data_IF_144648137338
#
_entry.id   IF_144648137338
#
_cell.length_a   1.000
_cell.length_b   1.000
_cell.length_c   1.000
_cell.angle_alpha   90.00
_cell.angle_beta   90.00
_cell.angle_gamma   90.00
#
_symmetry.space_group_name_H-M   'P 1'
#
loop_
_entity.id
_entity.type
_entity.pdbx_description
1 polymer ?
#
# COMPACT_ATOMS: atom_id res chain seq x y z
N UNK A 1 5.03 -19.62 12.84
CA UNK A 1 5.80 -19.48 12.21
C UNK A 1 6.96 -18.21 12.54
N UNK A 2 8.41 -17.97 12.82
CA UNK A 2 9.03 -16.97 12.46
C UNK A 2 9.05 -16.51 11.01
N UNK A 3 8.01 -15.03 11.31
CA UNK A 3 7.67 -14.35 9.69
C UNK A 3 8.45 -13.67 9.73
N UNK A 4 10.21 -13.60 9.55
CA UNK A 4 11.50 -12.88 9.36
C UNK A 4 11.24 -12.12 8.45
N UNK A 5 10.23 -12.95 7.13
CA UNK A 5 10.04 -12.33 5.94
C UNK A 5 9.06 -11.00 5.88
N UNK A 6 7.56 -11.90 6.64
CA UNK A 6 6.93 -10.09 6.37
C UNK A 6 7.44 -9.07 7.41
N UNK A 7 8.12 -9.49 8.72
CA UNK A 7 8.53 -8.09 9.02
C UNK A 7 9.90 -7.32 8.98
N UNK A 8 10.53 -7.83 7.53
CA UNK A 8 11.47 -7.37 6.96
C UNK A 8 10.69 -6.57 5.97
N UNK A 9 9.56 -7.35 5.35
CA UNK A 9 8.99 -6.21 3.96
C UNK A 9 8.11 -5.02 5.17
N UNK A 10 7.27 -5.70 6.35
CA UNK A 10 6.62 -4.81 7.03
C UNK A 10 6.94 -3.47 7.56
N UNK A 11 8.60 -3.77 8.17
CA UNK A 11 9.50 -2.30 8.47
C UNK A 11 9.94 -1.68 7.52
N UNK A 12 10.32 -2.25 6.22
CA UNK A 12 10.95 -1.45 4.91
C UNK A 12 9.62 -0.77 4.32
N UNK A 13 8.23 -1.04 4.71
CA UNK A 13 6.90 -0.45 3.85
C UNK A 13 6.92 0.96 5.34
N UNK A 14 7.19 0.38 6.22
CA UNK A 14 6.89 1.66 7.57
C UNK A 14 8.02 2.86 7.18
N UNK A 15 9.51 2.24 6.76
CA UNK A 15 10.86 3.33 6.98
C UNK A 15 10.01 4.07 5.25
N UNK A 16 9.83 3.69 3.83
CA UNK A 16 9.01 4.12 3.39
C UNK A 16 8.08 5.06 3.01
N UNK A 17 7.18 4.96 3.91
CA UNK A 17 6.32 5.74 4.95
C UNK A 17 6.65 6.49 5.30
N UNK A 18 7.65 6.31 5.76
CA UNK A 18 8.59 7.97 6.64
C UNK A 18 8.85 8.53 5.86
N UNK A 19 9.91 8.18 4.76
CA UNK A 19 10.57 8.59 3.56
C UNK A 19 9.65 9.73 2.65
N UNK A 20 8.74 8.94 2.60
CA UNK A 20 7.26 9.81 1.92
C UNK A 20 6.42 10.23 2.30
N UNK A 21 6.43 10.63 4.05
CA UNK A 21 5.26 11.19 4.62
C UNK A 21 5.27 12.79 4.62
N UNK A 22 6.41 13.71 3.55
CA UNK A 22 6.49 15.12 3.21
C UNK A 22 5.31 14.95 1.95
N UNK A 23 5.14 14.32 1.47
CA UNK A 23 4.48 14.13 0.00
C UNK A 23 2.23 13.60 0.28
N UNK A 24 2.69 13.48 1.07
CA UNK A 24 1.22 12.86 1.67
C UNK A 24 0.16 14.85 1.63
N UNK A 25 -1.20 14.89 1.77
CA UNK A 25 -2.33 15.52 1.49
C UNK A 25 -2.32 16.03 -0.06
N UNK A 26 -3.65 16.33 -0.09
CA UNK A 26 -4.49 17.00 -1.55
C UNK A 26 -4.12 18.30 -1.90
N UNK A 27 -2.97 18.84 -0.90
CA UNK A 27 -2.19 20.41 -1.21
C UNK A 27 -1.28 20.37 -1.73
N UNK A 28 -0.03 19.04 -1.68
CA UNK A 28 1.03 18.93 -2.09
C UNK A 28 1.25 19.34 -3.63
N UNK A 29 2.74 19.42 -3.86
CA UNK A 29 2.68 20.21 -5.84
C UNK A 29 3.92 18.60 -6.05
N UNK A 30 3.91 17.93 -5.21
CA UNK A 30 5.30 17.00 -5.82
C UNK A 30 4.48 16.22 -7.16
N UNK A 31 5.48 15.51 -7.54
CA UNK A 31 4.63 14.71 -9.56
C UNK A 31 4.04 13.70 -8.80
N UNK A 32 2.75 13.08 -9.38
CA UNK A 32 1.40 12.67 -9.34
C UNK A 32 1.95 11.10 -8.90
N UNK A 33 3.09 10.25 -9.23
CA UNK A 33 3.08 9.45 -8.91
C UNK A 33 3.69 9.33 -7.72
N UNK A 34 4.61 10.00 -7.29
CA UNK A 34 5.07 10.67 -5.69
C UNK A 34 4.47 10.72 -4.93
N UNK A 35 3.58 11.13 -4.68
CA UNK A 35 2.48 11.35 -4.19
C UNK A 35 1.58 9.94 -4.23
N UNK A 36 1.05 9.50 -5.43
CA UNK A 36 0.28 8.30 -5.27
C UNK A 36 0.91 6.86 -4.48
N UNK A 37 2.52 6.83 -4.28
CA UNK A 37 3.40 6.17 -3.68
C UNK A 37 3.18 6.46 -2.58
N UNK A 38 2.98 7.68 -2.00
CA UNK A 38 3.06 7.92 -0.42
C UNK A 38 1.55 7.30 0.53
N UNK A 39 0.61 7.87 -0.36
CA UNK A 39 -1.02 7.37 -0.38
C UNK A 39 -0.66 6.14 -0.61
N UNK A 40 -0.30 5.14 -0.87
CA UNK A 40 0.31 3.66 -1.18
C UNK A 40 1.13 3.18 0.10
N UNK A 41 1.62 4.13 0.55
CA UNK A 41 2.81 3.85 1.91
C UNK A 41 1.94 3.37 2.99
N UNK A 42 0.72 4.80 2.71
CA UNK A 42 0.17 5.26 3.93
C UNK A 42 -1.20 4.26 4.29
N UNK A 43 -1.40 3.32 3.14
CA UNK A 43 -3.18 2.83 2.84
C UNK A 43 -2.35 1.71 3.67
N UNK A 44 -1.45 1.18 3.35
CA UNK A 44 -0.98 -0.41 3.84
C UNK A 44 -0.10 -0.15 4.89
N UNK A 45 0.35 0.33 5.50
CA UNK A 45 1.64 -0.21 6.39
C UNK A 45 0.70 -0.68 8.11
N UNK A 46 -0.58 -0.17 7.97
CA UNK A 46 -1.25 -0.65 9.43
C UNK A 46 -1.18 -2.04 9.03
N UNK A 47 -1.75 -2.50 7.88
CA UNK A 47 -1.67 -4.11 7.64
C UNK A 47 -0.74 -4.91 7.82
N UNK A 48 0.18 -3.95 7.20
CA UNK A 48 2.09 -4.95 7.02
C UNK A 48 2.16 -4.96 8.77
N UNK A 49 2.09 -4.17 9.19
CA UNK A 49 2.71 -4.50 10.90
C UNK A 49 1.26 -5.15 11.62
N UNK A 50 0.17 -5.47 11.27
CA UNK A 50 -0.38 -6.56 11.83
C UNK A 50 0.80 -7.97 11.42
N UNK A 51 1.05 -8.37 10.40
CA UNK A 51 1.53 -9.59 10.30
C UNK A 51 2.91 -9.71 10.89
N UNK A 52 3.75 -9.08 12.09
CA UNK A 52 4.18 -8.73 13.00
C UNK A 52 3.86 -9.54 13.83
N UNK A 53 3.06 -9.03 14.54
CA UNK A 53 2.33 -9.04 15.94
C UNK A 53 1.09 -10.63 15.33
N UNK A 54 1.16 -11.07 14.89
CA UNK A 54 0.37 -12.68 14.68
C UNK A 54 -0.90 -12.30 14.23
N UNK A 55 -1.26 -10.96 14.17
CA UNK A 55 -2.41 -10.98 13.76
C UNK A 55 -2.53 -10.80 12.50
N UNK A 56 -4.17 -11.17 11.77
CA UNK A 56 -4.83 -11.57 10.79
C UNK A 56 -4.43 -9.91 10.03
N UNK A 57 -3.89 -10.38 8.38
CA UNK A 57 -4.07 -9.13 7.40
C UNK A 57 -4.73 -9.22 6.94
N UNK A 58 -5.89 -7.65 7.27
CA UNK A 58 -7.14 -7.95 6.28
C UNK A 58 -6.79 -6.96 4.85
N UNK A 59 -6.99 -7.84 3.89
CA UNK A 59 -6.71 -7.50 2.80
C UNK A 59 -8.53 -6.87 2.39
N UNK A 60 -9.46 -7.12 2.60
CA UNK A 60 -10.55 -5.74 2.38
C UNK A 60 -10.99 -4.75 2.70
N UNK A 61 -9.72 -4.47 4.28
CA UNK A 61 -9.27 -3.34 4.27
C UNK A 61 -8.39 -2.51 3.57
N UNK A 62 -7.60 -3.47 3.21
CA UNK A 62 -6.27 -2.42 2.80
C UNK A 62 -6.65 -2.27 0.89
N UNK A 63 -7.31 -3.46 0.55
CA UNK A 63 -7.69 -3.29 -0.65
C UNK A 63 -8.68 -1.43 -0.94
N UNK A 64 -9.32 -1.52 0.37
CA UNK A 64 -10.30 -0.40 0.44
C UNK A 64 -9.53 1.11 0.40
N UNK A 65 -8.63 0.94 1.71
CA UNK A 65 -7.66 2.01 1.81
C UNK A 65 -6.99 2.35 0.59
N UNK A 66 -6.63 1.65 -0.27
CA UNK A 66 -5.93 1.90 -1.21
C UNK A 66 -6.94 2.46 -2.55
N UNK A 67 -8.15 1.96 -2.76
CA UNK A 67 -8.96 2.58 -3.44
C UNK A 67 -9.51 4.17 -2.73
N UNK A 68 -9.67 4.59 -1.51
CA UNK A 68 -9.72 5.63 -1.13
C UNK A 68 -8.63 6.51 -1.62
N UNK A 69 -7.76 6.61 -1.96
CA UNK A 69 -6.60 7.28 -2.89
C UNK A 69 -7.41 8.63 -3.46
N UNK A 70 -8.37 8.05 -4.55
CA UNK A 70 -8.75 8.70 -5.34
C UNK A 70 -9.51 9.79 -4.86
N UNK A 71 -9.94 9.99 -3.33
CA UNK A 71 -10.41 11.30 -2.76
C UNK A 71 -9.59 12.01 -1.92
N UNK A 72 -8.52 11.75 -2.45
CA UNK A 72 -6.85 12.89 -2.05
C UNK A 72 -6.36 13.24 -4.06
N UNK A 73 -6.07 12.74 -4.17
CA UNK A 73 -5.41 12.16 -5.45
C UNK A 73 -6.25 12.95 -6.38
N UNK A 74 -6.19 13.36 -7.58
CA UNK A 74 -7.09 13.42 -8.41
C UNK A 74 -6.77 11.90 -9.86
N UNK A 75 -8.14 11.49 -10.22
CA UNK A 75 -7.68 10.52 -11.33
C UNK A 75 -8.48 9.07 -10.75
N UNK A 76 -8.36 7.85 -11.14
CA UNK A 76 -8.60 6.90 -10.66
C UNK A 76 -7.45 5.66 -10.27
N UNK A 77 -6.21 6.09 -9.87
CA UNK A 77 -5.15 5.13 -9.30
C UNK A 77 -5.39 4.49 -8.59
N UNK A 78 -5.61 4.80 -7.50
CA UNK A 78 -5.94 4.00 -6.18
C UNK A 78 -7.28 2.91 -6.41
N UNK A 79 -8.58 3.29 -7.12
CA UNK A 79 -9.42 2.57 -7.60
C UNK A 79 -8.55 0.94 -8.67
N UNK A 80 -7.74 1.96 -9.64
CA UNK A 80 -7.26 0.75 -10.72
C UNK A 80 -6.49 -0.07 -9.87
N UNK A 81 -5.14 0.37 -8.74
CA UNK A 81 -4.44 -0.56 -8.21
C UNK A 81 -5.28 -1.44 -7.51
N UNK A 82 -6.38 -1.52 -6.46
CA UNK A 82 -6.70 -2.05 -6.09
C UNK A 82 -7.65 -3.10 -6.47
N UNK A 83 -8.68 -3.13 -7.94
CA UNK A 83 -8.54 -3.69 -8.66
C UNK A 83 -7.68 -4.75 -9.61
N UNK A 84 -6.92 -4.06 -9.49
CA UNK A 84 -5.94 -5.27 -10.08
C UNK A 84 -5.10 -6.36 -8.99
N UNK A 85 -4.74 -5.78 -7.83
CA UNK A 85 -4.41 -6.70 -6.70
C UNK A 85 -5.47 -7.29 -6.30
N UNK A 86 -6.69 -7.02 -6.28
CA UNK A 86 -7.92 -7.81 -5.86
C UNK A 86 -7.88 -9.67 -7.20
N UNK A 87 -7.92 -9.19 -8.39
CA UNK A 87 -7.40 -10.44 -8.72
C UNK A 87 -6.07 -10.84 -8.53
N UNK A 88 -6.36 -12.41 -8.61
CA UNK A 88 -5.29 -13.29 -8.53
C UNK A 88 -4.79 -13.94 -9.76
N UNK A 89 -4.13 -12.49 -10.39
CA UNK A 89 -3.44 -13.17 -11.97
C UNK A 89 -2.24 -14.06 -11.69
N UNK A 90 -3.09 -14.77 -12.15
CA UNK A 90 -1.81 -15.50 -12.56
C UNK A 90 -0.36 -15.49 -12.76
N UNK A 91 0.47 -15.71 -12.08
CA UNK A 91 1.52 -15.79 -12.01
C UNK A 91 1.97 -16.54 -13.90
N UNK A 92 2.25 -16.73 -14.92
CA UNK A 92 2.42 -17.04 -15.57
C UNK A 92 3.98 -17.88 -15.48
N UNK A 93 4.02 -18.69 -14.63
CA UNK A 93 5.68 -19.31 -14.66
C UNK A 93 5.70 -19.64 -15.87
N UNK A 94 6.13 -19.55 -17.17
CA UNK A 94 7.17 -19.80 -18.15
C UNK A 94 8.35 -20.27 -17.59
N UNK A 95 7.95 -21.63 -17.27
CA UNK A 95 9.62 -22.83 -16.88
C UNK A 95 10.06 -22.64 -18.13
#
# INVERSE_FOLDING_TARGET
MDNTEARLIANALYEIRLLLSPYMGSENDAPHDVRLAAHVAYALHNEAAALIDAEKFDIETALRKVAAIDNVLPGNDGDRLASTWATPNRVDRSD
#
